data_IF_350751277676
#
_entry.id   IF_350751277676
#
_cell.length_a   1.000
_cell.length_b   1.000
_cell.length_c   1.000
_cell.angle_alpha   90.00
_cell.angle_beta   90.00
_cell.angle_gamma   90.00
#
_symmetry.space_group_name_H-M   'P 1'
#
loop_
_entity.id
_entity.type
_entity.pdbx_description
1 polymer ?
#
# COMPACT_ATOMS: atom_id res chain seq x y z
N UNK A 1 29.93 -15.21 -13.03
CA UNK A 1 28.52 -14.11 -13.73
C UNK A 1 29.77 -12.69 -14.14
N UNK A 2 30.48 -13.29 -15.06
CA UNK A 2 31.62 -11.74 -16.11
C UNK A 2 31.08 -11.02 -17.06
N UNK A 3 31.19 -9.68 -16.84
CA UNK A 3 30.89 -9.07 -17.82
C UNK A 3 32.61 -8.82 -19.12
N UNK A 4 32.20 -9.97 -19.94
CA UNK A 4 33.39 -9.73 -20.97
C UNK A 4 32.93 -9.07 -21.92
N UNK A 5 34.33 -7.97 -21.89
CA UNK A 5 34.51 -6.54 -22.45
C UNK A 5 33.66 -6.47 -24.46
N UNK A 6 33.91 -7.74 -24.97
CA UNK A 6 33.18 -7.99 -26.60
C UNK A 6 31.70 -8.38 -26.70
N UNK A 7 31.14 -8.73 -25.49
CA UNK A 7 30.04 -9.26 -25.70
C UNK A 7 28.88 -7.97 -26.11
N UNK A 8 27.77 -8.61 -26.43
CA UNK A 8 26.84 -7.59 -27.40
C UNK A 8 25.95 -6.87 -26.00
N UNK A 9 25.88 -8.01 -25.12
CA UNK A 9 25.45 -7.37 -23.73
C UNK A 9 25.92 -6.71 -22.85
N UNK A 10 27.93 -6.54 -22.60
CA UNK A 10 28.33 -5.54 -22.32
C UNK A 10 28.20 -4.01 -23.00
N UNK A 11 27.95 -4.21 -24.43
CA UNK A 11 27.67 -3.16 -25.12
C UNK A 11 26.41 -2.33 -24.90
N UNK A 12 25.23 -3.09 -24.84
CA UNK A 12 23.72 -2.64 -24.25
C UNK A 12 24.33 -1.92 -22.93
N UNK A 13 24.47 -2.54 -21.68
CA UNK A 13 25.06 -2.35 -20.62
C UNK A 13 25.46 -0.80 -20.37
N UNK A 14 27.03 -1.01 -21.41
CA UNK A 14 27.65 1.11 -21.26
C UNK A 14 26.90 2.06 -21.84
N UNK A 15 26.11 1.01 -22.68
CA UNK A 15 24.99 2.24 -23.48
C UNK A 15 23.89 2.72 -22.64
N UNK A 16 23.23 1.77 -22.23
CA UNK A 16 22.29 2.58 -20.86
C UNK A 16 22.86 3.56 -19.81
N UNK A 17 24.27 2.79 -19.46
CA UNK A 17 25.04 3.61 -18.03
C UNK A 17 25.58 4.62 -18.76
N UNK A 18 25.83 5.32 -20.10
CA UNK A 18 26.06 6.46 -20.31
C UNK A 18 24.64 7.52 -20.85
N UNK A 19 23.71 6.82 -20.79
CA UNK A 19 21.70 7.19 -21.30
C UNK A 19 21.60 7.97 -19.77
N UNK A 20 21.99 6.86 -18.99
CA UNK A 20 21.27 6.73 -17.48
C UNK A 20 22.50 6.11 -16.37
N UNK A 21 22.83 7.18 -15.51
CA UNK A 21 23.81 7.37 -14.44
C UNK A 21 24.04 6.34 -13.72
N UNK A 22 22.41 5.54 -13.73
CA UNK A 22 22.86 4.52 -12.88
C UNK A 22 22.03 2.61 -13.85
N UNK A 23 22.63 1.90 -13.57
CA UNK A 23 22.43 0.40 -14.37
C UNK A 23 20.95 0.52 -14.41
N UNK A 24 19.93 -0.09 -15.56
CA UNK A 24 18.45 -0.21 -15.68
C UNK A 24 18.46 -1.37 -14.36
N UNK A 25 17.16 -0.82 -14.22
CA UNK A 25 16.48 -1.12 -12.47
C UNK A 25 15.98 -2.42 -13.50
N UNK A 26 16.11 -3.70 -12.98
CA UNK A 26 15.09 -4.82 -13.15
C UNK A 26 13.84 -4.18 -12.71
N UNK A 27 12.86 -4.14 -13.20
CA UNK A 27 11.49 -4.12 -13.00
C UNK A 27 10.39 -5.73 -12.79
N UNK A 28 10.14 -5.66 -11.72
CA UNK A 28 9.68 -7.39 -11.50
C UNK A 28 7.79 -7.18 -11.07
N UNK A 29 6.94 -7.37 -11.78
CA UNK A 29 6.00 -6.62 -12.07
C UNK A 29 5.16 -6.99 -13.04
N UNK A 30 4.36 -6.21 -13.50
CA UNK A 30 3.32 -6.61 -14.19
C UNK A 30 3.45 -5.47 -15.39
N UNK A 31 2.75 -5.54 -17.34
CA UNK A 31 2.72 -5.10 -17.76
C UNK A 31 1.38 -5.09 -18.57
N UNK A 32 1.45 -3.38 -19.65
CA UNK A 32 -0.27 -3.81 -20.07
C UNK A 32 -0.46 -4.52 -20.58
N UNK A 33 0.54 -6.09 -21.36
CA UNK A 33 0.38 -6.89 -22.24
C UNK A 33 0.73 -8.38 -21.38
N UNK A 34 1.73 -8.61 -20.34
CA UNK A 34 1.74 -9.51 -19.60
C UNK A 34 2.22 -9.33 -18.35
N UNK A 35 2.45 -10.53 -17.71
CA UNK A 35 1.77 -10.53 -16.47
C UNK A 35 3.11 -11.04 -15.58
N UNK A 36 4.03 -11.15 -16.11
CA UNK A 36 5.54 -11.56 -15.99
C UNK A 36 6.99 -10.95 -16.17
N UNK A 37 6.73 -9.76 -16.34
CA UNK A 37 7.74 -8.39 -16.23
C UNK A 37 6.73 -6.88 -16.35
N UNK A 38 7.46 -6.34 -15.80
CA UNK A 38 6.68 -4.77 -15.57
C UNK A 38 6.92 -3.56 -14.83
N UNK A 39 6.63 -2.56 -14.95
CA UNK A 39 7.17 -1.59 -14.19
C UNK A 39 5.90 -1.30 -12.63
N UNK A 40 5.01 -1.91 -12.87
CA UNK A 40 3.63 -1.68 -12.02
C UNK A 40 3.68 -3.20 -11.08
N UNK A 41 3.73 -3.00 -9.77
CA UNK A 41 3.20 -3.72 -8.72
C UNK A 41 2.04 -4.62 -8.94
N UNK A 42 2.32 -5.90 -8.63
CA UNK A 42 1.26 -7.08 -8.42
C UNK A 42 0.08 -6.43 -8.09
N UNK A 43 -1.06 -7.20 -8.60
CA UNK A 43 -2.20 -6.82 -8.35
C UNK A 43 -2.32 -7.69 -6.79
N UNK A 44 -2.96 -7.48 -5.57
CA UNK A 44 -3.51 -8.20 -4.10
C UNK A 44 -4.67 -7.57 -4.45
N UNK A 45 -5.33 -8.96 -4.18
CA UNK A 45 -6.66 -8.78 -3.28
C UNK A 45 -6.85 -7.52 -2.36
N UNK A 46 -8.11 -6.84 -2.63
CA UNK A 46 -8.26 -5.68 -1.36
C UNK A 46 -9.84 -5.42 -1.04
N UNK A 47 -9.82 -5.95 0.42
CA UNK A 47 -10.61 -6.49 1.15
C UNK A 47 -11.36 -5.15 1.73
N UNK A 48 -12.49 -4.82 1.69
CA UNK A 48 -12.87 -3.35 2.35
C UNK A 48 -13.90 -3.94 3.34
N UNK A 49 -13.58 -3.76 4.87
CA UNK A 49 -14.67 -3.80 6.07
C UNK A 49 -15.76 -2.88 6.29
N UNK A 50 -16.95 -3.06 6.68
CA UNK A 50 -17.53 -1.90 6.87
C UNK A 50 -18.30 -2.16 8.31
N UNK A 51 -17.71 -1.16 8.66
CA UNK A 51 -18.55 -1.49 10.58
C UNK A 51 -20.13 -0.96 11.01
N UNK A 52 -20.70 -1.13 12.13
CA UNK A 52 -21.40 -0.56 12.63
C UNK A 52 -21.55 1.38 12.11
N UNK A 53 -22.95 1.55 11.65
CA UNK A 53 -23.13 3.29 11.84
C UNK A 53 -23.23 3.49 13.27
N UNK A 54 -22.52 4.78 12.80
CA UNK A 54 -22.77 6.11 14.37
C UNK A 54 -23.75 6.98 13.64
N UNK A 55 -24.51 6.80 14.97
CA UNK A 55 -25.96 8.10 15.00
C UNK A 55 -24.94 9.24 15.49
N UNK A 56 -25.38 10.08 14.53
CA UNK A 56 -24.79 11.56 14.63
C UNK A 56 -25.99 12.61 14.64
N UNK A 57 -26.40 13.48 15.69
CA UNK A 57 -26.90 14.34 15.54
C UNK A 57 -26.67 15.47 14.59
N UNK A 58 -27.64 16.11 13.67
CA UNK A 58 -26.69 17.07 12.67
C UNK A 58 -26.69 18.73 13.75
N UNK A 59 -25.90 19.00 13.72
CA UNK A 59 -25.90 20.37 14.25
C UNK A 59 -25.18 21.69 13.66
N UNK A 60 -25.46 23.20 13.74
CA UNK A 60 -25.00 23.99 12.50
C UNK A 60 -23.31 24.73 13.64
N UNK A 61 -23.46 24.31 14.82
CA UNK A 61 -22.14 25.12 15.73
C UNK A 61 -21.99 23.97 16.94
N UNK A 62 -21.40 22.52 16.61
CA UNK A 62 -21.06 21.58 17.25
C UNK A 62 -20.04 22.23 18.36
N UNK A 63 -20.14 21.95 19.97
CA UNK A 63 -18.99 22.36 20.75
C UNK A 63 -18.16 21.13 20.57
N UNK A 64 -16.80 21.88 20.68
CA UNK A 64 -15.60 20.80 21.03
C UNK A 64 -15.80 19.63 21.77
N UNK A 65 -16.24 19.37 22.69
CA UNK A 65 -16.21 18.02 23.65
C UNK A 65 -17.33 17.36 22.59
N UNK A 66 -18.30 17.75 22.04
CA UNK A 66 -19.69 16.89 21.41
C UNK A 66 -18.41 16.24 20.22
N UNK A 67 -17.86 16.94 19.57
CA UNK A 67 -16.72 16.64 18.45
C UNK A 67 -15.80 15.45 18.95
N UNK A 68 -14.99 15.67 20.46
CA UNK A 68 -14.28 14.89 20.76
C UNK A 68 -14.71 13.52 21.24
N UNK A 69 -16.38 13.28 21.88
CA UNK A 69 -17.13 12.33 22.33
C UNK A 69 -17.33 11.55 20.93
N UNK A 70 -17.57 11.72 19.80
CA UNK A 70 -18.27 11.50 18.51
C UNK A 70 -16.85 10.59 17.86
N UNK A 71 -15.51 11.59 17.98
CA UNK A 71 -14.06 11.08 17.82
C UNK A 71 -13.95 9.72 18.36
N UNK A 72 -13.73 10.08 19.89
CA UNK A 72 -13.89 9.06 20.71
C UNK A 72 -14.94 7.68 20.46
N UNK A 73 -15.76 7.97 20.32
CA UNK A 73 -16.75 6.84 19.48
C UNK A 73 -16.69 6.07 18.18
N UNK A 74 -16.05 6.90 17.14
CA UNK A 74 -15.71 6.79 15.87
C UNK A 74 -14.38 5.55 16.32
N UNK A 75 -13.22 5.98 16.86
CA UNK A 75 -12.01 5.60 16.80
C UNK A 75 -12.08 3.77 17.71
N UNK A 76 -12.83 4.26 18.66
CA UNK A 76 -13.38 2.85 19.35
C UNK A 76 -13.70 1.72 18.59
N UNK A 77 -14.97 2.26 17.61
CA UNK A 77 -15.48 1.36 16.53
C UNK A 77 -14.90 0.57 15.48
N UNK A 78 -13.63 1.53 15.40
CA UNK A 78 -12.55 1.71 13.80
C UNK A 78 -11.48 -0.13 14.93
N UNK A 79 -11.42 0.78 16.49
CA UNK A 79 -10.45 -0.51 16.62
C UNK A 79 -11.00 -1.63 16.57
N UNK A 80 -12.27 -2.15 17.09
CA UNK A 80 -12.97 -2.94 17.85
C UNK A 80 -13.31 -3.86 15.99
N UNK A 81 -13.26 -3.09 15.18
CA UNK A 81 -13.26 -3.94 13.70
C UNK A 81 -12.25 -4.10 13.13
N UNK A 82 -10.98 -3.66 13.47
CA UNK A 82 -9.85 -3.73 12.84
C UNK A 82 -8.96 -5.08 13.69
N UNK A 83 -9.54 -5.21 15.33
CA UNK A 83 -8.99 -6.40 16.41
C UNK A 83 -9.90 -7.54 15.59
N UNK A 84 -11.43 -7.48 15.15
CA UNK A 84 -12.12 -8.57 14.75
C UNK A 84 -11.71 -9.43 13.40
N UNK A 85 -11.17 -8.44 12.79
CA UNK A 85 -10.86 -8.86 10.84
C UNK A 85 -9.28 -8.87 10.27
N UNK A 86 -8.40 -8.24 11.20
CA UNK A 86 -7.41 -7.90 11.11
C UNK A 86 -6.56 -9.61 11.51
N UNK A 87 -6.81 -10.13 11.91
CA UNK A 87 -6.51 -11.81 12.00
C UNK A 87 -7.01 -12.92 11.39
N UNK A 88 -7.84 -12.33 10.73
CA UNK A 88 -8.92 -12.86 9.78
C UNK A 88 -8.28 -12.70 8.18
N UNK A 89 -8.12 -11.43 7.92
CA UNK A 89 -7.18 -11.38 7.01
C UNK A 89 -5.83 -11.20 6.21
N UNK A 90 -5.16 -11.57 7.27
CA UNK A 90 -3.47 -11.05 7.57
C UNK A 90 -3.11 -12.02 8.95
N UNK A 91 -3.38 -13.09 9.07
CA UNK A 91 -2.68 -13.89 10.03
C UNK A 91 -1.43 -14.09 10.66
N UNK A 92 -0.79 -13.75 11.00
CA UNK A 92 0.38 -13.21 11.50
C UNK A 92 1.73 -12.52 11.44
N UNK A 93 0.36 -11.13 11.00
CA UNK A 93 1.02 -9.57 11.02
C UNK A 93 0.64 -9.07 12.41
N UNK A 94 1.25 -8.98 13.20
CA UNK A 94 1.62 -8.03 14.13
C UNK A 94 1.31 -6.27 13.62
N UNK A 95 0.71 -5.80 13.39
CA UNK A 95 0.63 -4.04 12.43
C UNK A 95 -0.39 -3.62 13.46
N UNK A 96 0.40 -2.57 14.51
CA UNK A 96 -0.74 -1.49 15.43
C UNK A 96 -1.65 -0.70 14.14
N UNK A 97 -2.84 -0.71 14.42
CA UNK A 97 -3.83 0.44 14.17
C UNK A 97 -3.50 1.88 14.52
N UNK A 98 -2.85 2.52 12.92
CA UNK A 98 -2.11 4.01 13.30
C UNK A 98 -3.72 4.92 12.56
N UNK A 99 -4.29 5.58 13.87
CA UNK A 99 -5.30 6.31 13.21
C UNK A 99 -4.86 7.83 13.42
N UNK A 100 -4.37 8.96 11.89
CA UNK A 100 -3.81 9.59 11.66
C UNK A 100 -4.91 10.87 12.28
#
# INVERSE_FOLDING_TARGET
MGTHEGTVWYRIQRRIYKWLTFTVPVFYGRNVFSYNMGPFPYRRPLTVVVGDPIRVDQRDNPTQEELENLRSKYIKALRKLYEEWQPRLEPGRESPLVVV
#
